data_IF_286637156069
#
_entry.id   IF_286637156069
#
_cell.length_a   1.000
_cell.length_b   1.000
_cell.length_c   1.000
_cell.angle_alpha   90.00
_cell.angle_beta   90.00
_cell.angle_gamma   90.00
#
_symmetry.space_group_name_H-M   'P 1'
#
loop_
_entity.id
_entity.type
_entity.pdbx_description
1 polymer ?
#
# COMPACT_ATOMS: atom_id res chain seq x y z
N UNK A 1 60.70 34.28 -4.10
CA UNK A 1 59.03 33.82 -4.23
C UNK A 1 58.01 34.60 -5.50
N UNK A 2 57.74 33.86 -6.70
CA UNK A 2 57.05 34.86 -7.02
C UNK A 2 56.34 35.06 -6.49
N UNK A 3 55.48 36.29 -7.01
CA UNK A 3 54.10 36.89 -6.40
C UNK A 3 52.96 36.20 -7.06
N UNK A 4 52.90 36.03 -8.05
CA UNK A 4 52.06 35.33 -8.59
C UNK A 4 51.58 34.19 -8.14
N UNK A 5 52.12 33.36 -7.35
CA UNK A 5 52.41 32.19 -7.26
C UNK A 5 51.56 32.49 -5.71
N UNK A 6 51.85 33.53 -4.85
CA UNK A 6 51.39 33.55 -3.45
C UNK A 6 49.29 34.56 -3.82
N UNK A 7 49.41 34.67 -4.84
CA UNK A 7 48.00 35.67 -5.37
C UNK A 7 47.24 34.16 -5.45
N UNK A 8 47.72 33.20 -5.56
CA UNK A 8 47.04 32.14 -6.04
C UNK A 8 46.59 31.47 -5.08
N UNK A 9 47.37 31.33 -4.23
CA UNK A 9 47.09 31.06 -2.53
C UNK A 9 46.52 31.18 -2.02
N UNK A 10 46.65 32.32 -1.85
CA UNK A 10 45.67 33.38 -1.31
C UNK A 10 43.99 33.18 -1.74
N UNK A 11 43.89 33.15 -3.15
CA UNK A 11 42.56 33.02 -3.78
C UNK A 11 42.17 31.76 -3.63
N UNK A 12 42.64 30.43 -3.48
CA UNK A 12 42.49 29.46 -3.02
C UNK A 12 41.96 29.10 -1.59
N UNK A 13 42.76 30.01 -0.57
CA UNK A 13 42.46 29.98 0.44
C UNK A 13 41.08 29.99 1.07
N UNK A 14 40.82 31.72 0.47
CA UNK A 14 40.09 32.18 0.35
C UNK A 14 38.07 31.33 -0.10
N UNK A 15 38.89 30.89 -1.43
CA UNK A 15 37.18 29.81 -1.67
C UNK A 15 37.14 28.39 -1.38
N UNK A 16 38.19 27.98 -0.54
CA UNK A 16 38.19 26.88 0.27
C UNK A 16 37.49 27.40 1.92
N UNK A 17 38.39 28.46 2.86
CA UNK A 17 37.11 29.18 3.66
C UNK A 17 36.00 29.30 3.57
N UNK A 18 35.17 30.12 2.75
CA UNK A 18 34.04 30.65 1.83
C UNK A 18 33.00 29.27 1.77
N UNK A 19 33.81 28.52 1.12
CA UNK A 19 32.95 26.63 1.34
C UNK A 19 33.19 25.97 2.41
N UNK A 20 33.59 26.26 3.64
CA UNK A 20 33.53 25.64 5.25
C UNK A 20 32.22 26.21 5.86
N UNK A 21 32.53 27.81 5.46
CA UNK A 21 31.22 28.65 6.25
C UNK A 21 29.88 28.67 6.03
N UNK A 22 29.68 27.96 4.36
CA UNK A 22 28.24 27.53 3.89
C UNK A 22 27.99 26.33 4.10
N UNK A 23 29.16 25.10 4.80
CA UNK A 23 28.66 23.95 5.03
C UNK A 23 27.90 24.23 6.86
N UNK A 24 28.68 25.14 7.68
CA UNK A 24 28.67 25.18 8.82
C UNK A 24 27.12 25.75 8.62
N UNK A 25 25.93 26.41 8.02
CA UNK A 25 25.02 26.72 8.11
C UNK A 25 24.08 25.78 7.44
N UNK A 26 24.02 24.50 7.19
CA UNK A 26 23.30 23.84 6.67
C UNK A 26 22.50 22.71 7.86
N UNK A 27 22.79 23.00 8.92
CA UNK A 27 22.05 22.09 9.87
C UNK A 27 21.58 22.82 11.25
N UNK A 28 20.35 23.43 11.01
CA UNK A 28 19.17 23.49 11.87
C UNK A 28 18.69 21.97 12.14
N UNK A 29 19.51 22.07 13.30
CA UNK A 29 18.30 21.17 14.15
C UNK A 29 16.92 21.43 14.59
N UNK A 30 15.87 21.53 14.07
CA UNK A 30 14.71 22.09 14.97
C UNK A 30 14.35 21.78 15.83
N UNK A 31 15.03 21.97 17.28
CA UNK A 31 14.36 21.86 18.55
C UNK A 31 12.63 22.31 18.31
N UNK A 32 11.94 21.19 18.64
CA UNK A 32 10.39 21.65 18.87
C UNK A 32 10.08 20.87 17.53
N UNK A 33 10.59 19.94 17.06
CA UNK A 33 9.42 19.31 15.39
C UNK A 33 9.04 18.05 16.46
N UNK A 34 7.74 17.74 16.21
CA UNK A 34 7.29 16.61 16.73
C UNK A 34 7.94 15.50 16.21
N UNK A 35 8.66 14.52 16.60
CA UNK A 35 9.10 12.86 16.09
C UNK A 35 8.17 12.28 15.92
N UNK A 36 7.28 12.62 16.23
CA UNK A 36 6.01 11.96 15.38
C UNK A 36 5.12 12.72 14.20
N UNK A 37 4.78 12.46 13.11
CA UNK A 37 3.59 13.25 12.31
C UNK A 37 2.62 12.12 12.11
N UNK A 38 1.78 12.89 12.25
CA UNK A 38 0.17 12.06 11.85
C UNK A 38 -0.69 12.37 10.88
N UNK A 39 -0.59 11.19 10.06
CA UNK A 39 -1.58 11.02 8.83
C UNK A 39 -3.41 10.72 9.10
N UNK A 40 -3.93 10.99 8.41
CA UNK A 40 -5.74 11.16 8.62
C UNK A 40 -5.71 10.81 7.13
N UNK A 41 -5.49 9.28 7.17
CA UNK A 41 -5.82 8.67 5.44
C UNK A 41 -6.56 9.52 4.60
N UNK A 42 -7.98 9.83 5.12
CA UNK A 42 -9.32 9.92 4.33
C UNK A 42 -9.25 11.19 3.76
N UNK A 43 -8.50 12.32 4.71
CA UNK A 43 -8.03 13.71 4.32
C UNK A 43 -6.99 13.46 2.86
N UNK A 44 -6.67 12.76 2.81
CA UNK A 44 -5.11 12.54 2.11
C UNK A 44 -5.16 12.16 0.74
N UNK A 45 -6.21 10.86 0.62
CA UNK A 45 -6.30 9.66 -0.56
C UNK A 45 -7.77 9.42 -0.37
N UNK A 46 -8.51 10.54 -1.64
CA UNK A 46 -9.60 9.89 -2.03
C UNK A 46 -10.20 8.31 -1.96
N UNK A 47 -10.90 7.37 -2.11
CA UNK A 47 -11.43 6.49 -1.80
C UNK A 47 -11.13 5.49 -0.25
N UNK A 48 -10.14 6.20 0.31
CA UNK A 48 -9.63 5.34 1.93
C UNK A 48 -11.10 5.66 2.84
N UNK A 49 -11.22 5.02 4.09
CA UNK A 49 -12.12 5.30 5.08
C UNK A 49 -11.02 5.53 6.16
N UNK A 50 -11.60 5.13 7.87
CA UNK A 50 -11.16 5.71 8.61
C UNK A 50 -10.75 4.86 9.47
N UNK A 51 -10.96 3.46 9.16
CA UNK A 51 -10.59 2.01 9.93
C UNK A 51 -9.21 1.17 8.96
N UNK A 52 -8.10 1.44 9.25
CA UNK A 52 -6.66 1.22 9.47
C UNK A 52 -7.05 -0.45 10.13
N UNK A 53 -6.88 -1.83 9.24
CA UNK A 53 -7.06 -2.50 10.03
C UNK A 53 -5.46 -3.71 9.64
N UNK A 54 -4.51 -3.29 9.06
CA UNK A 54 -3.46 -4.02 9.09
C UNK A 54 -2.41 -3.23 8.25
N UNK A 55 -1.01 -3.27 8.19
CA UNK A 55 0.10 -2.63 7.51
C UNK A 55 1.25 -3.77 7.33
N UNK A 56 1.55 -3.07 6.06
CA UNK A 56 3.07 -4.25 6.30
C UNK A 56 4.09 -3.35 5.00
N UNK A 57 5.22 -3.66 4.83
CA UNK A 57 6.25 -3.22 4.00
C UNK A 57 6.42 -4.05 2.58
N UNK A 58 6.65 -3.05 1.71
CA UNK A 58 7.21 -3.60 0.18
C UNK A 58 8.61 -3.83 -0.02
N UNK A 59 8.88 -4.45 -0.81
CA UNK A 59 10.70 -4.45 -1.50
C UNK A 59 11.35 -3.30 -1.95
N UNK A 60 10.59 -2.20 -1.91
CA UNK A 60 11.15 -1.06 -2.11
C UNK A 60 10.88 -0.12 -0.90
N UNK A 61 10.48 -0.79 0.53
CA UNK A 61 10.29 0.24 1.94
C UNK A 61 9.50 1.06 1.52
N UNK A 62 8.35 1.11 1.22
CA UNK A 62 6.93 1.66 1.03
C UNK A 62 6.15 0.86 1.68
N UNK A 63 5.47 1.71 2.92
CA UNK A 63 4.65 1.46 3.53
C UNK A 63 3.45 1.46 2.94
N UNK A 64 2.83 0.29 3.29
CA UNK A 64 1.22 -0.30 2.56
C UNK A 64 0.23 -0.49 4.24
N UNK A 65 -0.66 0.27 3.99
CA UNK A 65 -1.86 0.04 4.83
C UNK A 65 -2.92 -0.57 4.39
N UNK A 66 -3.84 -1.66 4.59
CA UNK A 66 -4.90 -1.96 4.69
C UNK A 66 -5.97 -1.14 5.15
N UNK A 67 -6.68 -0.66 4.77
CA UNK A 67 -7.90 0.47 5.07
C UNK A 67 -9.23 0.29 4.65
N UNK A 68 -10.25 0.39 5.48
CA UNK A 68 -11.97 0.76 4.75
C UNK A 68 -11.49 0.86 3.29
N UNK A 69 -11.82 0.25 2.11
CA UNK A 69 -11.69 0.61 0.98
C UNK A 69 -10.95 0.92 -0.28
N UNK A 70 -9.80 0.76 0.96
CA UNK A 70 -8.39 1.25 -0.56
C UNK A 70 -7.08 0.07 0.25
N UNK A 71 -6.23 -0.27 -0.35
CA UNK A 71 -4.58 -0.06 -0.31
C UNK A 71 -4.22 1.49 -0.08
N UNK A 72 -3.62 1.49 1.05
CA UNK A 72 -3.03 2.88 0.48
C UNK A 72 -1.40 3.04 1.32
N UNK A 73 -0.28 2.80 0.36
CA UNK A 73 0.73 3.37 -0.29
C UNK A 73 1.18 4.32 0.44
N UNK A 74 2.16 4.97 1.02
CA UNK A 74 3.14 5.58 1.73
C UNK A 74 4.71 5.37 1.02
N UNK A 75 4.98 6.45 0.08
CA UNK A 75 6.53 6.23 -0.26
C UNK A 75 7.72 7.43 0.51
N UNK A 76 7.10 7.77 1.56
CA UNK A 76 8.14 8.69 2.27
C UNK A 76 8.17 9.71 2.76
N UNK A 77 7.02 10.28 1.78
CA UNK A 77 6.39 12.18 0.88
C UNK A 77 5.15 11.94 0.86
N UNK A 78 4.58 10.99 0.20
CA UNK A 78 2.88 11.10 -0.96
C UNK A 78 2.13 9.70 -0.83
N UNK A 79 0.83 10.07 0.09
CA UNK A 79 0.14 8.73 -0.49
C UNK A 79 -0.71 8.60 -1.32
N UNK A 80 -0.73 7.04 -1.53
CA UNK A 80 -1.51 7.25 -3.30
C UNK A 80 -2.34 5.87 -2.50
N UNK A 81 -3.61 5.85 -2.89
CA UNK A 81 -4.70 4.55 -2.68
C UNK A 81 -4.73 4.07 -4.35
N UNK A 82 -4.80 2.75 -3.65
CA UNK A 82 -5.42 1.65 -5.07
C UNK A 82 -6.70 0.69 -4.14
N UNK A 83 -7.58 0.70 -5.35
CA UNK A 83 -9.19 0.65 -5.05
C UNK A 83 -8.98 -1.14 -5.10
N UNK A 84 -10.08 -1.68 -4.50
CA UNK A 84 -10.24 -3.02 -4.66
C UNK A 84 -11.80 -3.29 -5.86
N UNK A 85 -12.17 -4.56 -6.00
CA UNK A 85 -13.82 -4.56 -6.47
C UNK A 85 -14.60 -3.76 -4.89
N UNK A 86 -15.65 -3.42 -5.10
CA UNK A 86 -16.72 -3.10 -4.19
C UNK A 86 -17.32 -4.30 -3.16
N UNK A 87 -16.97 -5.77 -3.44
CA UNK A 87 -17.43 -7.03 -2.80
C UNK A 87 -15.90 -6.81 -1.95
N UNK A 88 -14.80 -6.78 -2.19
CA UNK A 88 -13.60 -6.69 -1.31
C UNK A 88 -13.05 -5.62 -0.36
N UNK A 89 -13.98 -4.63 -0.12
CA UNK A 89 -14.45 -3.69 0.39
C UNK A 89 -13.48 -3.55 1.81
N UNK A 90 -13.14 -4.58 2.56
CA UNK A 90 -12.65 -4.30 4.06
C UNK A 90 -11.60 -5.16 4.24
N UNK A 91 -10.52 -4.79 3.76
CA UNK A 91 -9.27 -5.67 4.21
C UNK A 91 -8.91 -5.84 5.68
N UNK A 92 -8.39 -7.15 5.63
CA UNK A 92 -8.28 -7.96 7.24
C UNK A 92 -6.82 -8.46 6.81
N UNK A 93 -5.86 -8.13 5.95
CA UNK A 93 -4.72 -8.57 6.34
C UNK A 93 -4.01 -8.30 4.54
N UNK A 94 -3.22 -7.77 4.81
CA UNK A 94 -2.02 -7.33 3.73
C UNK A 94 -0.72 -8.21 3.76
N UNK A 95 0.16 -8.86 2.99
CA UNK A 95 1.00 -9.19 2.64
C UNK A 95 1.94 -8.84 0.98
N UNK A 96 3.14 -8.13 1.61
CA UNK A 96 3.29 -7.80 0.33
C UNK A 96 4.64 -9.12 -0.05
N UNK A 97 5.10 -9.41 -1.02
CA UNK A 97 6.35 -10.18 -1.69
C UNK A 97 6.79 -9.45 -2.26
N UNK A 98 8.70 -10.06 -1.94
CA UNK A 98 9.48 -9.34 -2.72
C UNK A 98 9.41 -9.16 -4.47
N UNK A 99 9.02 -10.02 -5.21
CA UNK A 99 8.06 -9.88 -6.27
C UNK A 99 7.43 -8.71 -6.65
N UNK A 100 6.70 -8.53 -5.46
CA UNK A 100 6.36 -6.82 -5.87
C UNK A 100 4.78 -7.46 -6.03
N UNK A 101 4.04 -8.41 -5.89
CA UNK A 101 3.07 -8.56 -5.52
C UNK A 101 2.20 -8.35 -4.43
N UNK A 102 0.97 -7.90 -4.03
CA UNK A 102 0.74 -8.02 -2.87
C UNK A 102 -0.75 -8.22 -2.65
N UNK A 103 -0.64 -9.24 -1.79
CA UNK A 103 -2.05 -10.40 -1.24
C UNK A 103 -2.42 -10.27 -0.38
N UNK A 104 -3.76 -9.67 -0.37
CA UNK A 104 -4.94 -9.34 0.08
C UNK A 104 -5.29 -9.89 1.01
N UNK A 105 -6.51 -10.43 1.84
CA UNK A 105 -7.32 -11.24 2.63
C UNK A 105 -8.45 -9.96 2.89
N UNK A 106 -9.27 -10.02 2.82
CA UNK A 106 -10.94 -9.42 2.87
C UNK A 106 -11.93 -9.83 3.67
N UNK A 107 -13.42 -9.67 3.89
CA UNK A 107 -14.44 -10.48 4.20
C UNK A 107 -14.94 -11.33 3.94
N UNK A 108 -14.97 -11.03 2.24
CA UNK A 108 -15.62 -11.71 1.17
C UNK A 108 -15.11 -12.25 -0.21
N UNK A 109 -13.78 -11.52 0.03
CA UNK A 109 -12.61 -11.84 -1.21
C UNK A 109 -11.51 -12.07 -0.75
N UNK A 110 -10.67 -12.90 -1.86
CA UNK A 110 -8.93 -13.04 -1.46
C UNK A 110 -8.55 -13.14 -2.93
N UNK A 111 -7.54 -12.26 -2.58
CA UNK A 111 -7.00 -11.39 -4.05
C UNK A 111 -5.43 -10.68 -3.95
N UNK A 112 -5.04 -10.57 -4.90
CA UNK A 112 -4.00 -9.43 -4.83
C UNK A 112 -3.95 -7.89 -5.91
N UNK A 113 -3.33 -7.28 -5.56
CA UNK A 113 -2.63 -6.17 -6.03
C UNK A 113 -1.54 -6.20 -6.66
N UNK A 114 -1.63 -6.05 -8.32
CA UNK A 114 -0.34 -6.67 -9.42
C UNK A 114 0.14 -5.19 -10.29
N UNK A 115 1.51 -5.01 -10.32
CA UNK A 115 1.51 -3.73 -11.69
C UNK A 115 0.84 -3.70 -12.34
N UNK A 116 0.17 -2.82 -12.77
CA UNK A 116 -0.19 -2.24 -14.09
C UNK A 116 0.51 -1.69 -15.18
N UNK A 117 0.18 -1.84 -15.97
CA UNK A 117 0.87 -1.14 -17.53
C UNK A 117 1.54 0.46 -17.22
N UNK A 118 0.63 1.07 -15.94
CA UNK A 118 0.53 2.51 -16.29
C UNK A 118 1.93 2.54 -14.81
N UNK A 119 2.06 1.90 -14.38
CA UNK A 119 2.74 1.74 -12.96
C UNK A 119 2.12 1.90 -11.93
N UNK A 120 0.81 1.80 -12.03
CA UNK A 120 -0.29 1.68 -10.58
C UNK A 120 -0.33 0.07 -10.38
N UNK A 121 -1.11 -0.55 -9.38
CA UNK A 121 -1.76 -1.19 -8.96
C UNK A 121 -3.23 -1.94 -9.22
N UNK A 122 -3.04 -2.96 -9.86
CA UNK A 122 -4.46 -3.10 -10.33
C UNK A 122 -4.50 -4.55 -9.50
N UNK A 123 -6.47 -4.38 -8.68
CA UNK A 123 -6.69 -5.61 -8.18
C UNK A 123 -6.92 -6.83 -9.37
N UNK A 124 -6.75 -8.27 -8.53
CA UNK A 124 -7.22 -9.55 -9.04
C UNK A 124 -7.79 -10.02 -7.91
N UNK A 125 -9.08 -10.43 -8.28
CA UNK A 125 -9.86 -11.76 -7.23
C UNK A 125 -9.25 -12.76 -6.93
N UNK A 126 -8.64 -14.07 -6.06
CA UNK A 126 -8.05 -15.05 -6.61
C UNK A 126 -9.60 -16.20 -6.34
N UNK A 127 -10.50 -15.39 -6.02
CA UNK A 127 -11.72 -16.05 -5.96
C UNK A 127 -12.43 -16.57 -6.85
N UNK A 128 -12.92 -17.87 -6.79
CA UNK A 128 -14.02 -17.81 -8.18
C UNK A 128 -15.06 -17.70 -8.01
N UNK A 129 -15.39 -16.99 -9.24
CA UNK A 129 -16.63 -15.94 -9.28
C UNK A 129 -18.04 -16.16 -8.27
N UNK A 130 -17.97 -17.52 -7.71
CA UNK A 130 -19.07 -18.48 -7.27
C UNK A 130 -18.69 -18.45 -5.67
N UNK A 131 -19.13 -17.03 -4.96
CA UNK A 131 -19.52 -17.54 -3.70
C UNK A 131 -21.03 -17.18 -3.79
N UNK A 132 -22.16 -18.09 -3.57
CA UNK A 132 -23.10 -17.68 -3.43
C UNK A 132 -23.78 -16.73 -2.25
N UNK A 133 -23.98 -15.88 -2.15
CA UNK A 133 -24.48 -14.73 -1.22
C UNK A 133 -25.38 -15.26 0.17
N UNK A 134 -26.10 -16.91 -0.01
CA UNK A 134 -26.46 -17.45 0.36
C UNK A 134 -26.10 -18.72 0.72
N UNK A 135 -26.21 -19.47 1.62
CA UNK A 135 -26.11 -20.72 1.48
C UNK A 135 -27.45 -21.05 1.52
N UNK A 136 -27.82 -21.94 0.68
CA UNK A 136 -29.71 -22.51 0.92
C UNK A 136 -29.66 -23.14 2.17
N UNK A 137 -30.53 -22.54 3.17
CA UNK A 137 -30.83 -23.27 4.44
C UNK A 137 -31.65 -24.89 4.14
N UNK A 138 -30.96 -25.79 4.84
CA UNK A 138 -31.78 -27.13 4.71
C UNK A 138 -32.95 -27.67 4.01
N UNK A 139 -33.96 -26.21 4.90
CA UNK A 139 -34.92 -26.04 4.99
C UNK A 139 -35.68 -25.97 3.28
N UNK A 140 -34.98 -25.19 2.79
CA UNK A 140 -35.08 -25.10 1.16
C UNK A 140 -35.33 -26.24 0.04
N UNK A 141 -34.31 -27.53 0.64
CA UNK A 141 -34.25 -28.54 -0.58
C UNK A 141 -35.12 -29.59 -0.12
N UNK A 142 -36.12 -29.91 0.94
CA UNK A 142 -37.38 -30.88 1.28
C UNK A 142 -38.65 -30.24 0.11
N UNK A 143 -38.83 -29.48 -0.63
CA UNK A 143 -40.15 -29.02 -1.30
C UNK A 143 -39.48 -28.85 -2.94
N UNK A 144 -39.43 -30.43 -3.38
CA UNK A 144 -39.82 -30.80 -4.68
C UNK A 144 -39.12 -32.47 -4.81
N UNK A 145 -40.41 -33.87 -4.88
CA UNK A 145 -39.70 -34.49 -5.61
C UNK A 145 -39.78 -34.36 -7.00
N UNK A 146 -38.54 -34.53 -7.80
CA UNK A 146 -38.44 -34.26 -9.66
C UNK A 146 -37.64 -33.55 -10.01
N UNK A 147 -36.64 -32.97 -9.80
CA UNK A 147 -35.68 -32.61 -10.59
C UNK A 147 -34.44 -32.45 -9.86
N UNK A 148 -33.59 -33.49 -10.01
CA UNK A 148 -31.70 -33.12 -9.60
C UNK A 148 -31.96 -32.52 -10.95
N UNK A 149 -31.16 -31.32 -10.81
CA UNK A 149 -30.37 -30.36 -11.77
C UNK A 149 -28.61 -31.10 -11.93
N UNK A 150 -28.42 -31.89 -13.06
CA UNK A 150 -27.54 -32.15 -13.35
C UNK A 150 -26.59 -30.64 -13.11
N UNK A 151 -25.47 -30.81 -12.03
CA UNK A 151 -24.43 -30.34 -11.16
C UNK A 151 -23.80 -30.33 -10.49
N UNK A 152 -24.05 -31.29 -9.51
CA UNK A 152 -23.75 -31.16 -8.51
C UNK A 152 -22.82 -32.34 -8.33
N UNK A 153 -21.63 -32.08 -8.85
CA UNK A 153 -20.60 -33.58 -8.95
C UNK A 153 -19.20 -32.45 -8.28
N UNK A 154 -18.92 -33.02 -6.97
CA UNK A 154 -17.67 -32.14 -6.31
C UNK A 154 -17.69 -31.66 -5.74
N UNK A 155 -18.84 -30.64 -4.85
CA UNK A 155 -17.87 -29.25 -4.02
C UNK A 155 -18.91 -29.83 -2.11
N UNK A 156 -18.07 -30.82 -2.10
CA UNK A 156 -18.30 -30.81 -0.09
C UNK A 156 -17.50 -29.79 0.15
N UNK A 157 -18.09 -28.59 0.20
CA UNK A 157 -17.37 -27.60 1.23
C UNK A 157 -18.63 -27.43 2.17
N UNK A 158 -18.97 -27.88 2.81
CA UNK A 158 -20.16 -27.58 3.96
C UNK A 158 -19.51 -27.17 4.77
N UNK A 159 -19.58 -26.38 5.48
CA UNK A 159 -19.86 -25.70 6.73
C UNK A 159 -20.06 -26.78 7.99
#
# INVERSE_FOLDING_TARGET
MDRTVLHHCGLLLTLLCGMHVCVGMAQTSVIGRRPIDTYVLRDLVEGCGDFNQTLDQDAQGRILVGNSGCLARFDGAHWQAYNSDPAARYFNGVLARPDGRIFVTTERDFGLFEADDRGGLAWHSLLPVWIPRRCPSPTSALRSPGRMASGCVGARVCC
#
